data_IF_704018654544
#
_entry.id   IF_704018654544
#
_cell.length_a   1.000
_cell.length_b   1.000
_cell.length_c   1.000
_cell.angle_alpha   90.00
_cell.angle_beta   90.00
_cell.angle_gamma   90.00
#
_symmetry.space_group_name_H-M   'P 1'
#
loop_
_entity.id
_entity.type
_entity.pdbx_description
1 polymer ?
#
# COMPACT_ATOMS: atom_id res chain seq x y z
N UNK A 1 31.03 -3.02 3.91
CA UNK A 1 30.63 -2.47 4.83
C UNK A 1 29.71 -1.10 5.09
N UNK A 2 30.16 -0.36 3.83
CA UNK A 2 29.08 1.00 3.78
C UNK A 2 27.42 0.75 3.67
N UNK A 3 26.94 -0.35 3.07
CA UNK A 3 25.59 -0.49 3.38
C UNK A 3 24.99 -0.80 4.52
N UNK A 4 25.86 -1.86 5.81
CA UNK A 4 25.37 -1.99 6.93
C UNK A 4 25.23 -0.66 7.84
N UNK A 5 26.23 0.23 7.63
CA UNK A 5 26.53 1.79 8.42
C UNK A 5 25.42 2.09 8.01
N UNK A 6 24.76 2.62 6.60
CA UNK A 6 23.79 3.65 6.54
C UNK A 6 22.37 2.31 6.50
N UNK A 7 22.07 1.42 6.61
CA UNK A 7 20.89 0.74 6.84
C UNK A 7 20.85 0.94 8.62
N UNK A 8 22.66 0.67 9.47
CA UNK A 8 22.15 1.37 11.02
C UNK A 8 21.87 2.26 11.33
N UNK A 9 22.01 3.54 10.59
CA UNK A 9 21.78 4.66 10.37
C UNK A 9 20.47 5.18 10.56
N UNK A 10 19.57 4.32 9.37
CA UNK A 10 18.43 4.59 8.74
C UNK A 10 17.14 3.89 9.81
N UNK A 11 18.24 2.96 10.72
CA UNK A 11 17.38 2.57 11.51
C UNK A 11 16.78 3.16 12.50
N UNK A 12 18.34 4.39 13.09
CA UNK A 12 18.10 5.32 14.15
C UNK A 12 17.35 6.57 13.92
N UNK A 13 16.79 6.48 12.57
CA UNK A 13 15.64 7.64 12.30
C UNK A 13 14.57 7.38 12.69
N UNK A 14 13.35 8.53 12.75
CA UNK A 14 12.73 8.77 13.59
C UNK A 14 11.18 7.75 12.02
N UNK A 15 10.66 6.62 12.77
CA UNK A 15 9.72 6.17 11.22
C UNK A 15 8.68 7.26 11.28
N UNK A 16 8.54 7.53 9.50
CA UNK A 16 7.07 8.63 9.51
C UNK A 16 5.70 7.71 9.33
N UNK A 17 4.85 7.93 10.22
CA UNK A 17 3.73 7.20 10.43
C UNK A 17 2.59 7.78 10.26
N UNK A 18 1.62 7.39 8.98
CA UNK A 18 0.23 8.08 9.14
C UNK A 18 -0.43 7.74 9.59
N UNK A 19 -1.34 8.37 10.82
CA UNK A 19 -2.02 7.86 11.81
C UNK A 19 -3.81 7.86 10.68
N UNK A 20 -4.39 6.91 10.91
CA UNK A 20 -5.26 6.70 10.42
C UNK A 20 -6.70 6.60 12.06
N UNK A 21 -7.49 7.32 12.42
CA UNK A 21 -8.18 7.83 13.66
C UNK A 21 -9.27 6.98 13.63
N UNK A 22 -9.68 5.35 13.51
CA UNK A 22 -10.51 4.88 13.96
C UNK A 22 -11.28 5.27 15.87
N UNK A 23 -12.35 4.71 15.87
CA UNK A 23 -13.34 4.87 17.07
C UNK A 23 -12.63 4.35 18.55
N UNK A 24 -12.57 5.41 19.48
CA UNK A 24 -11.58 5.46 20.32
C UNK A 24 -9.54 5.30 20.09
N UNK A 25 -9.24 5.70 19.03
CA UNK A 25 -8.47 5.97 18.59
C UNK A 25 -7.48 7.36 18.67
N UNK A 26 -8.93 8.14 19.29
CA UNK A 26 -7.89 9.46 18.78
C UNK A 26 -7.24 9.55 20.28
N UNK A 27 -7.24 9.61 21.73
CA UNK A 27 -6.37 10.11 22.54
C UNK A 27 -5.11 9.22 22.86
N UNK A 28 -5.30 8.05 21.84
CA UNK A 28 -3.76 6.68 22.15
C UNK A 28 -3.03 8.09 20.77
N UNK A 29 -3.39 7.73 20.26
CA UNK A 29 -2.99 8.88 18.50
C UNK A 29 -2.24 10.07 19.17
N UNK A 30 -2.71 11.12 20.08
CA UNK A 30 -2.30 12.27 20.70
C UNK A 30 -1.10 11.69 21.68
N UNK A 31 -1.24 10.66 22.49
CA UNK A 31 -0.29 10.07 23.42
C UNK A 31 0.89 9.92 22.56
N UNK A 32 0.68 9.11 21.29
CA UNK A 32 1.74 8.55 20.59
C UNK A 32 2.53 9.85 19.80
N UNK A 33 2.03 10.40 19.32
CA UNK A 33 2.38 12.17 18.71
C UNK A 33 3.66 12.26 19.63
N UNK A 34 3.48 12.57 21.21
CA UNK A 34 5.05 12.61 21.98
C UNK A 34 6.11 11.66 22.13
N UNK A 35 5.92 10.45 21.14
CA UNK A 35 6.58 9.33 21.44
C UNK A 35 8.00 9.57 21.07
N UNK A 36 9.07 9.34 21.15
CA UNK A 36 10.47 9.75 20.72
C UNK A 36 10.63 8.14 19.66
N UNK A 37 11.18 8.60 18.75
CA UNK A 37 11.51 7.45 17.71
C UNK A 37 10.35 7.26 16.69
N UNK A 38 9.40 8.03 16.80
CA UNK A 38 8.12 8.22 15.78
C UNK A 38 7.92 9.52 15.21
N UNK A 39 7.39 9.91 13.76
CA UNK A 39 7.19 11.26 13.59
C UNK A 39 5.48 10.84 12.73
N UNK A 40 5.09 11.43 13.32
CA UNK A 40 3.46 11.05 12.33
C UNK A 40 3.50 12.54 11.68
N UNK A 41 2.94 12.25 10.73
CA UNK A 41 3.29 13.05 9.35
C UNK A 41 1.46 13.51 8.74
N UNK A 42 1.49 14.24 8.31
CA UNK A 42 -0.33 14.70 7.88
C UNK A 42 -0.22 14.28 6.32
N UNK A 43 0.55 13.47 5.46
CA UNK A 43 0.67 13.05 4.39
C UNK A 43 0.73 11.45 4.48
N UNK A 44 -0.35 10.75 3.80
CA UNK A 44 0.12 9.35 3.14
C UNK A 44 1.63 9.22 2.19
N UNK A 45 1.65 10.77 1.38
CA UNK A 45 2.90 9.86 0.77
C UNK A 45 4.13 10.65 1.55
N UNK A 46 4.33 11.26 2.75
CA UNK A 46 5.24 11.08 3.65
C UNK A 46 5.61 10.26 4.14
N UNK A 47 4.65 9.13 4.77
CA UNK A 47 5.12 8.16 5.86
C UNK A 47 5.52 6.24 5.16
N UNK A 48 5.81 6.02 6.10
CA UNK A 48 5.98 4.57 5.73
C UNK A 48 5.37 3.77 6.59
N UNK A 49 4.57 4.05 7.51
CA UNK A 49 3.52 3.36 8.19
C UNK A 49 2.45 3.48 8.14
N UNK A 50 1.51 2.75 7.85
CA UNK A 50 0.27 3.35 7.74
C UNK A 50 -0.18 2.59 9.46
N UNK A 51 -0.86 3.12 10.21
CA UNK A 51 -0.82 3.04 11.40
C UNK A 51 -2.69 2.78 11.56
N UNK A 52 -3.34 1.76 11.81
CA UNK A 52 -4.91 1.88 11.90
C UNK A 52 -5.03 1.92 13.04
N UNK A 53 -5.50 3.05 14.44
CA UNK A 53 -5.50 2.82 15.45
C UNK A 53 -6.81 2.96 15.56
N UNK A 54 -7.45 1.89 16.64
CA UNK A 54 -9.17 1.81 17.18
C UNK A 54 -9.33 0.69 15.99
N UNK A 55 -10.83 0.78 16.07
CA UNK A 55 -12.08 0.29 15.31
C UNK A 55 -12.61 1.18 14.03
N UNK A 56 -12.38 0.39 12.53
CA UNK A 56 -12.86 1.43 11.54
C UNK A 56 -14.04 0.50 11.25
N UNK A 57 -15.07 0.96 10.51
CA UNK A 57 -16.38 0.74 10.15
C UNK A 57 -15.66 -0.20 9.06
N UNK A 58 -16.64 -1.38 8.42
CA UNK A 58 -16.25 -2.05 6.71
C UNK A 58 -16.54 -0.73 5.91
N UNK A 59 -17.31 0.14 5.84
CA UNK A 59 -17.76 0.66 4.96
C UNK A 59 -16.54 1.80 4.01
N UNK A 60 -15.40 2.45 5.48
CA UNK A 60 -14.27 3.09 4.93
C UNK A 60 -13.18 1.42 4.30
N UNK A 61 -13.66 0.55 4.12
CA UNK A 61 -12.46 -0.34 3.44
C UNK A 61 -11.48 0.42 2.11
N UNK A 62 -12.51 0.70 1.33
CA UNK A 62 -11.97 1.44 0.13
C UNK A 62 -11.05 2.45 0.33
N UNK A 63 -11.68 3.20 0.90
CA UNK A 63 -10.90 4.63 1.58
C UNK A 63 -9.20 4.53 2.16
N UNK A 64 -9.34 3.38 2.92
CA UNK A 64 -7.78 2.42 3.52
C UNK A 64 -7.17 2.00 2.40
N UNK A 65 -7.82 1.46 1.62
CA UNK A 65 -6.81 0.45 0.45
C UNK A 65 -6.36 1.85 -0.08
N UNK A 66 -7.15 2.57 -0.67
CA UNK A 66 -6.88 4.36 -0.86
C UNK A 66 -5.21 5.08 -0.61
N UNK A 67 -5.64 4.91 0.96
CA UNK A 67 -4.26 5.48 1.98
C UNK A 67 -3.09 4.60 1.93
N UNK A 68 -3.30 3.44 1.88
CA UNK A 68 -1.92 2.27 1.58
C UNK A 68 -1.60 2.51 0.33
N UNK A 69 -1.83 2.60 -0.86
CA UNK A 69 -1.79 2.54 -2.25
C UNK A 69 -0.74 4.14 -2.57
N UNK A 70 -1.27 4.81 -1.77
CA UNK A 70 -0.49 6.46 -1.36
C UNK A 70 1.13 6.05 -1.07
N UNK A 71 1.26 5.51 0.10
CA UNK A 71 2.43 5.29 0.82
C UNK A 71 3.57 4.83 -0.25
N UNK A 72 4.65 5.21 -0.40
CA UNK A 72 5.88 4.97 -0.54
C UNK A 72 6.46 3.34 -0.62
N UNK A 73 7.06 3.01 -1.49
CA UNK A 73 7.56 1.64 -0.86
C UNK A 73 8.99 2.05 -0.01
N UNK A 74 9.45 0.97 0.52
CA UNK A 74 8.67 0.03 1.10
C UNK A 74 7.49 0.47 1.95
N UNK A 75 6.64 0.34 2.44
CA UNK A 75 5.33 0.38 3.25
C UNK A 75 5.12 -0.72 4.24
N UNK A 76 4.46 -0.42 5.54
CA UNK A 76 3.98 -1.70 6.01
C UNK A 76 3.00 -0.93 6.68
N UNK A 77 1.86 -1.52 7.07
CA UNK A 77 0.41 -1.59 7.68
C UNK A 77 0.44 -2.11 9.38
N UNK A 78 0.02 -1.70 10.22
CA UNK A 78 -0.39 -1.86 11.86
C UNK A 78 -1.71 -1.45 12.09
N UNK A 79 -1.99 -2.44 12.77
CA UNK A 79 -3.49 -1.82 13.40
C UNK A 79 -3.15 -2.24 14.85
N UNK A 80 -3.55 -0.75 15.19
CA UNK A 80 -3.32 -1.21 16.66
C UNK A 80 -4.72 -0.39 17.90
N UNK A 81 -5.08 -1.87 18.46
CA UNK A 81 -5.91 -2.07 19.29
C UNK A 81 -7.18 -1.42 18.69
N UNK A 82 -7.77 -2.28 16.76
CA UNK A 82 -8.85 -2.15 16.16
C UNK A 82 -8.24 -3.94 15.92
N UNK A 83 -9.53 -4.20 14.96
CA UNK A 83 -9.73 -5.15 14.45
C UNK A 83 -9.85 -5.13 12.33
N UNK A 84 -8.45 -5.77 11.72
CA UNK A 84 -8.45 -5.87 10.49
C UNK A 84 -9.77 -5.99 9.52
N UNK A 85 -10.28 -5.30 8.72
CA UNK A 85 -11.81 -5.33 8.03
C UNK A 85 -11.29 -6.76 7.28
N UNK A 86 -12.36 -7.36 7.81
CA UNK A 86 -12.50 -9.21 7.20
C UNK A 86 -10.88 -9.94 7.31
N UNK A 87 -11.00 -11.09 6.21
CA UNK A 87 -9.80 -11.76 6.64
C UNK A 87 -7.92 -10.67 6.03
N UNK A 88 -7.52 -10.13 6.87
CA UNK A 88 -6.51 -9.83 6.93
C UNK A 88 -6.29 -8.35 5.27
N UNK A 89 -7.44 -7.46 5.58
CA UNK A 89 -6.99 -6.43 4.18
C UNK A 89 -5.46 -6.12 3.99
N UNK A 90 -5.04 -6.07 4.53
CA UNK A 90 -3.16 -6.27 4.37
C UNK A 90 -2.75 -7.15 4.42
N UNK A 91 -2.11 -7.72 3.87
CA UNK A 91 -1.14 -9.61 3.81
C UNK A 91 -0.20 -9.52 4.77
N UNK A 92 0.62 -8.47 5.08
CA UNK A 92 1.55 -8.37 5.93
C UNK A 92 1.33 -7.11 7.41
N UNK A 93 -0.54 -7.63 7.45
CA UNK A 93 -0.62 -6.13 8.49
C UNK A 93 -0.33 -6.70 9.61
N UNK A 94 0.25 -6.08 10.80
CA UNK A 94 0.27 -6.86 12.04
C UNK A 94 -1.06 -6.29 12.83
N UNK A 95 -1.00 -7.12 13.66
CA UNK A 95 -2.26 -6.56 14.37
C UNK A 95 -1.90 -6.58 15.91
N UNK A 96 -1.88 -5.21 16.58
CA UNK A 96 -1.36 -4.89 18.47
C UNK A 96 -2.19 -4.76 18.96
N UNK A 97 -3.02 -5.67 20.15
CA UNK A 97 -4.02 -5.24 21.09
C UNK A 97 -3.02 -4.53 22.29
N UNK A 98 -1.99 -4.57 22.27
CA UNK A 98 -0.41 -3.78 23.65
C UNK A 98 -1.36 -2.18 23.28
N UNK A 99 -0.64 -1.50 24.59
CA UNK A 99 -0.75 -0.13 24.94
C UNK A 99 0.85 0.38 24.09
N UNK A 100 1.80 -0.25 23.82
CA UNK A 100 2.60 0.43 22.76
C UNK A 100 2.61 -0.05 21.55
N UNK A 101 2.48 0.20 20.05
CA UNK A 101 3.10 -0.51 19.35
C UNK A 101 4.21 0.00 18.54
N UNK A 102 4.95 0.55 19.38
CA UNK A 102 6.36 1.26 18.64
C UNK A 102 7.44 -0.06 17.90
N UNK A 103 6.98 -1.40 18.59
CA UNK A 103 8.12 -2.01 17.75
C UNK A 103 7.31 -2.75 16.51
N UNK A 104 6.21 -2.65 17.43
CA UNK A 104 5.33 -3.47 15.72
C UNK A 104 5.38 -2.20 14.53
N UNK A 105 5.44 -0.93 14.87
CA UNK A 105 5.77 0.30 13.93
C UNK A 105 6.62 0.00 13.33
N UNK A 106 7.99 0.01 14.01
CA UNK A 106 9.54 -0.44 13.46
C UNK A 106 9.84 -1.28 12.70
N UNK A 107 9.14 -2.37 12.81
CA UNK A 107 9.07 -4.04 12.13
C UNK A 107 8.40 -3.85 10.63
N UNK A 108 7.08 -3.38 10.71
CA UNK A 108 6.09 -3.01 9.83
C UNK A 108 6.85 -1.13 8.88
N UNK A 109 7.43 -0.72 9.10
CA UNK A 109 8.16 0.36 8.25
C UNK A 109 9.54 -1.16 7.16
N UNK A 110 9.87 -1.93 7.63
CA UNK A 110 10.92 -2.49 7.12
C UNK A 110 10.09 -3.98 6.41
N UNK A 111 8.93 -4.02 6.53
CA UNK A 111 8.26 -5.31 6.26
C UNK A 111 7.63 -5.36 4.82
N UNK A 112 7.40 -4.08 4.34
CA UNK A 112 7.51 -3.85 2.79
C UNK A 112 6.21 -4.58 2.22
N UNK A 113 5.07 -4.26 2.22
CA UNK A 113 3.54 -4.69 2.24
C UNK A 113 3.54 -4.48 0.76
N UNK A 114 3.46 -5.64 0.32
CA UNK A 114 3.08 -6.11 -1.27
C UNK A 114 1.66 -4.85 -1.67
N UNK A 115 1.67 -4.57 -2.91
CA UNK A 115 0.91 -4.14 -3.64
C UNK A 115 -0.32 -4.85 -3.65
N UNK A 116 -1.36 -4.81 -3.24
CA UNK A 116 -2.77 -5.32 -3.10
C UNK A 116 -3.24 -5.41 -5.03
N UNK A 117 -2.57 -4.52 -5.65
CA UNK A 117 -3.38 -4.57 -7.28
C UNK A 117 -1.74 -4.27 -7.78
N UNK A 118 -1.14 -5.51 -7.80
CA UNK A 118 0.38 -5.33 -8.31
C UNK A 118 0.24 -4.38 -10.05
N UNK A 119 1.03 -3.48 -10.38
CA UNK A 119 1.09 -3.29 -11.81
C UNK A 119 1.77 -4.03 -12.90
N UNK A 120 1.09 -5.45 -12.79
CA UNK A 120 1.85 -6.82 -14.05
C UNK A 120 0.63 -6.38 -14.41
N UNK A 121 1.40 -6.47 -15.99
CA UNK A 121 0.44 -6.74 -17.43
C UNK A 121 -0.56 -8.07 -17.11
N UNK A 122 -1.39 -8.22 -18.16
CA UNK A 122 -2.22 -9.01 -17.79
C UNK A 122 -1.70 -10.29 -18.64
N UNK A 123 -1.81 -11.21 -18.55
CA UNK A 123 -1.48 -12.27 -19.13
C UNK A 123 -1.80 -11.90 -20.64
N UNK A 124 -0.60 -12.57 -21.38
CA UNK A 124 -1.06 -12.53 -22.99
C UNK A 124 -2.12 -13.05 -23.48
N UNK A 125 -3.09 -13.97 -22.88
CA UNK A 125 -4.20 -14.33 -23.62
C UNK A 125 -5.19 -13.84 -23.00
N UNK A 126 -5.17 -13.00 -21.59
CA UNK A 126 -6.10 -11.87 -21.48
C UNK A 126 -6.36 -10.93 -21.56
N UNK A 127 -4.88 -10.40 -22.58
CA UNK A 127 -5.21 -8.80 -23.36
C UNK A 127 -6.60 -8.82 -24.05
N UNK A 128 -7.15 -7.65 -23.81
CA UNK A 128 -8.22 -7.90 -24.82
C UNK A 128 -8.01 -7.80 -26.26
N UNK A 129 -8.70 -8.55 -27.73
CA UNK A 129 -8.27 -8.24 -28.62
C UNK A 129 -7.99 -7.53 -28.97
N UNK A 130 -7.05 -6.50 -29.64
CA UNK A 130 -6.71 -5.22 -29.98
C UNK A 130 -8.69 -4.96 -30.72
N UNK A 131 -9.30 -4.14 -29.81
CA UNK A 131 -10.31 -3.65 -30.53
C UNK A 131 -9.80 -3.04 -32.05
N UNK A 132 -10.42 -3.55 -33.38
CA UNK A 132 -10.11 -2.97 -34.09
C UNK A 132 -10.48 -1.33 -34.69
N UNK A 133 -9.51 -0.61 -34.83
CA UNK A 133 -9.32 0.58 -34.80
C UNK A 133 -10.37 0.75 -35.90
N UNK A 134 -11.75 2.11 -34.62
CA UNK A 134 -12.50 2.43 -35.73
C UNK A 134 -12.16 3.26 -37.11
N UNK A 135 -12.56 2.34 -38.25
CA UNK A 135 -11.84 3.34 -39.54
C UNK A 135 -13.28 4.48 -39.35
N UNK A 136 -12.70 5.87 -39.00
CA UNK A 136 -13.46 6.83 -39.26
C UNK A 136 -13.59 7.30 -40.89
N UNK A 137 -13.42 6.44 -41.68
CA UNK A 137 -13.23 7.06 -43.11
C UNK A 137 -14.38 5.69 -43.95
N UNK A 138 -15.23 5.66 -45.23
CA UNK A 138 -15.51 4.99 -45.87
C UNK A 138 -14.62 5.72 -47.33
N UNK A 139 -13.87 4.40 -47.10
CA UNK A 139 -12.56 4.12 -48.52
C UNK A 139 -11.30 3.65 -49.05
N UNK A 140 -10.75 3.17 -47.51
CA UNK A 140 -9.68 2.46 -47.88
C UNK A 140 -8.96 1.71 -46.82
N UNK A 141 -9.38 0.16 -46.82
CA UNK A 141 -8.66 -0.64 -45.75
C UNK A 141 -7.59 -1.71 -47.04
N UNK A 142 -6.38 -1.41 -47.38
CA UNK A 142 -6.24 -2.16 -47.90
C UNK A 142 -5.63 -3.19 -47.01
N UNK A 143 -6.38 -4.55 -47.22
CA UNK A 143 -6.01 -5.89 -46.68
C UNK A 143 -4.49 -6.01 -47.36
N UNK A 144 -3.83 -5.81 -46.99
CA UNK A 144 -2.21 -6.80 -47.43
C UNK A 144 -2.89 -8.65 -46.64
N UNK A 145 -4.11 -9.37 -47.31
CA UNK A 145 -3.59 -10.90 -47.18
C UNK A 145 -2.24 -10.92 -47.72
N UNK A 146 -1.16 -11.66 -46.73
CA UNK A 146 -0.12 -12.05 -46.80
C UNK A 146 -0.56 -13.71 -46.80
N UNK A 147 -1.28 -14.26 -47.53
CA UNK A 147 -1.24 -15.88 -48.35
C UNK A 147 -0.02 -16.85 -47.50
N UNK A 148 -0.99 -18.09 -47.24
CA UNK A 148 -1.00 -19.34 -46.24
C UNK A 148 0.40 -19.46 -47.22
N UNK A 149 1.37 -20.31 -46.41
CA UNK A 149 2.57 -21.38 -46.53
C UNK A 149 2.35 -22.54 -45.73
N UNK A 150 2.59 -23.29 -46.02
CA UNK A 150 2.14 -24.71 -45.66
C UNK A 150 3.35 -25.63 -44.94
N UNK A 151 3.20 -26.06 -43.73
CA UNK A 151 4.13 -27.24 -43.13
C UNK A 151 3.91 -27.49 -41.35
#
# INVERSE_FOLDING_TARGET
MAMRLLTALARRAEVPVFPVVGARGLARVETLRRRPGLRLVDSPRHARVLLVAGEVAPAHKRALERLHAQLPAPRGTVWWQGSPLGSRLFERGETVAGDDPLEAIRRAAHAGDPDQRPDVPPHPWERPRATPAYCSEPGSCHQTLHEADNR
#
